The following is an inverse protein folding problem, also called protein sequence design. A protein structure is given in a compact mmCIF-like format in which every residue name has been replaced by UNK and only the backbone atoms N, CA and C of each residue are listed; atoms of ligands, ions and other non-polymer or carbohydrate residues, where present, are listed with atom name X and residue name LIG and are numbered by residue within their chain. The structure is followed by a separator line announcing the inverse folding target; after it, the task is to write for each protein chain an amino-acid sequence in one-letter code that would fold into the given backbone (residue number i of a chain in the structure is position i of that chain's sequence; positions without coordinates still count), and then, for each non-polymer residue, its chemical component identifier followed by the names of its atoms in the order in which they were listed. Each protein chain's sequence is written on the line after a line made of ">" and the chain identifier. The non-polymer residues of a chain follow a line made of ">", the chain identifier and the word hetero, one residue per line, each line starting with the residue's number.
data_IF_453470640685
#
_entry.id   IF_453470640685
#
_cell.length_a   1.000
_cell.length_b   1.000
_cell.length_c   1.000
_cell.angle_alpha   90.00
_cell.angle_beta   90.00
_cell.angle_gamma   90.00
#
_symmetry.space_group_name_H-M   'P 1'
#
loop_
_entity.id
_entity.type
_entity.pdbx_description
1 polymer ?
#
# COMPACT_ATOMS: atom_id res chain seq x y z
N UNK A 1 3.05 -13.24 13.29
CA UNK A 1 3.42 -14.40 11.94
C UNK A 1 2.68 -14.62 11.23
N UNK A 2 3.11 -13.51 10.65
CA UNK A 2 2.22 -13.49 9.13
C UNK A 2 1.62 -15.18 7.94
N UNK A 3 0.98 -14.92 7.52
CA UNK A 3 0.69 -16.27 7.19
C UNK A 3 1.75 -15.98 6.00
N UNK A 4 2.61 -17.14 5.73
CA UNK A 4 3.44 -17.39 4.13
C UNK A 4 3.11 -17.29 3.03
N UNK A 5 1.13 -17.63 3.05
CA UNK A 5 0.35 -17.86 1.91
C UNK A 5 0.92 -16.43 0.96
N UNK A 6 0.75 -15.08 1.28
CA UNK A 6 0.56 -14.22 0.33
C UNK A 6 2.17 -13.11 0.25
N UNK A 7 3.49 -13.57 0.32
CA UNK A 7 4.65 -13.49 0.66
C UNK A 7 4.69 -13.23 -0.72
N UNK A 8 4.78 -14.13 -1.39
CA UNK A 8 5.40 -14.23 -3.03
C UNK A 8 4.48 -13.51 -3.79
N UNK A 9 2.89 -13.27 -3.77
CA UNK A 9 2.22 -12.38 -4.57
C UNK A 9 2.75 -10.99 -3.72
N UNK A 10 3.02 -10.73 -2.95
CA UNK A 10 3.34 -9.54 -2.34
C UNK A 10 4.92 -8.99 -2.95
N UNK A 11 5.91 -10.06 -2.88
CA UNK A 11 7.19 -10.14 -2.85
C UNK A 11 7.53 -9.78 -4.97
N UNK A 12 6.30 -10.23 -5.46
CA UNK A 12 6.36 -9.73 -6.88
C UNK A 12 6.18 -8.55 -7.39
N UNK A 13 4.79 -8.41 -6.85
CA UNK A 13 4.13 -6.91 -7.02
C UNK A 13 5.27 -5.68 -6.25
N UNK A 14 5.91 -5.61 -5.46
CA UNK A 14 6.99 -4.68 -4.96
C UNK A 14 8.33 -4.84 -5.92
N UNK A 15 8.86 -6.16 -6.16
CA UNK A 15 9.93 -5.92 -7.25
C UNK A 15 9.48 -5.34 -8.52
N UNK A 16 8.06 -5.39 -9.29
CA UNK A 16 7.58 -4.52 -10.17
C UNK A 16 7.51 -2.63 -9.97
N UNK A 17 6.95 -2.79 -8.71
CA UNK A 17 7.72 -1.18 -8.25
C UNK A 17 8.71 -0.27 -8.60
N UNK A 18 9.46 -1.43 -7.58
CA UNK A 18 10.89 -0.73 -7.52
C UNK A 18 11.73 -0.92 -9.08
N UNK A 19 11.53 -1.67 -9.76
CA UNK A 19 11.99 -1.44 -11.42
C UNK A 19 11.14 -0.35 -11.68
N UNK A 20 10.00 0.29 -11.57
CA UNK A 20 9.14 1.12 -11.89
C UNK A 20 8.29 0.58 -13.23
N UNK A 21 8.07 -0.66 -13.47
CA UNK A 21 6.94 -1.43 -14.60
C UNK A 21 5.58 -1.02 -13.90
N UNK A 22 4.88 -1.19 -12.46
CA UNK A 22 3.98 -0.67 -12.22
C UNK A 22 4.18 0.90 -11.33
N UNK A 23 3.33 1.64 -11.67
CA UNK A 23 3.64 2.51 -10.77
C UNK A 23 2.31 2.95 -9.72
N UNK A 24 2.75 2.83 -8.58
CA UNK A 24 2.22 3.32 -7.13
C UNK A 24 2.46 4.32 -6.28
N UNK A 25 1.14 4.67 -5.53
CA UNK A 25 1.24 5.42 -4.51
C UNK A 25 1.06 4.84 -3.05
N UNK A 26 1.73 4.97 -2.43
CA UNK A 26 1.25 4.82 -0.57
C UNK A 26 1.26 6.02 -0.09
N UNK A 27 0.76 5.80 1.03
CA UNK A 27 0.01 7.33 1.48
C UNK A 27 1.27 7.43 2.82
N UNK A 28 1.75 8.96 3.70
CA UNK A 28 2.74 8.79 4.37
C UNK A 28 2.18 7.93 5.81
N UNK A 29 0.90 8.18 5.35
CA UNK A 29 0.38 7.66 6.70
C UNK A 29 0.41 6.17 6.89
N UNK A 30 0.13 5.65 5.93
CA UNK A 30 0.77 4.00 6.36
C UNK A 30 2.40 3.80 6.53
N UNK A 31 3.25 4.83 5.16
CA UNK A 31 4.62 4.36 6.35
C UNK A 31 4.75 4.86 7.25
N UNK A 32 4.28 5.57 8.41
CA UNK A 32 4.34 6.10 9.34
C UNK A 32 3.91 4.81 10.72
N UNK A 33 3.11 4.01 9.70
CA UNK A 33 2.27 2.98 10.62
C UNK A 33 3.30 1.84 11.54
N UNK A 34 4.20 1.63 9.53
CA UNK A 34 5.07 0.54 9.58
C UNK A 34 6.55 1.17 10.30
N UNK A 35 6.29 2.55 10.60
CA UNK A 35 7.95 3.09 11.14
C UNK A 35 7.62 3.03 12.84
N UNK A 36 6.09 3.07 13.38
CA UNK A 36 5.71 2.28 14.67
C UNK A 36 5.88 0.99 14.80
N UNK A 37 5.15 0.02 13.70
CA UNK A 37 5.79 -1.06 14.06
C UNK A 37 6.83 -1.86 14.15
N UNK A 38 7.93 -1.01 13.59
CA UNK A 38 9.22 -1.62 13.46
C UNK A 38 10.16 -1.09 14.64
N UNK A 39 9.89 0.28 14.67
CA UNK A 39 10.09 1.12 16.27
C UNK A 39 10.03 -0.03 17.65
N UNK A 40 8.62 -0.26 17.50
CA UNK A 40 8.61 -1.51 18.73
C UNK A 40 9.27 -2.53 18.81
N UNK A 41 9.98 -3.11 17.85
CA UNK A 41 11.13 -4.04 17.34
C UNK A 41 12.67 -3.97 18.27
N UNK A 42 12.42 -2.58 18.68
CA UNK A 42 13.66 -2.23 19.65
C UNK A 42 15.19 -1.59 18.85
N UNK A 43 15.02 -1.81 17.68
CA UNK A 43 16.54 -1.65 16.76
C UNK A 43 15.91 -0.67 15.65
N UNK A 44 16.98 0.46 15.64
CA UNK A 44 16.46 1.34 14.41
C UNK A 44 17.16 0.80 12.85
N UNK A 45 18.09 -0.37 13.28
CA UNK A 45 18.46 -0.34 11.82
C UNK A 45 17.59 -1.25 10.06
N UNK A 46 16.87 -1.92 11.22
CA UNK A 46 15.76 -2.43 9.99
C UNK A 46 14.89 -1.30 9.64
N UNK A 47 14.34 0.15 10.43
CA UNK A 47 13.79 1.31 9.50
C UNK A 47 14.26 1.73 9.20
N UNK A 48 15.85 2.00 9.38
CA UNK A 48 16.58 2.79 8.16
C UNK A 48 16.73 2.01 7.00
N UNK A 49 16.91 0.49 7.11
CA UNK A 49 16.91 -0.32 6.26
C UNK A 49 15.79 -0.27 5.06
N UNK A 50 14.01 -0.10 5.84
CA UNK A 50 12.69 0.15 5.07
C UNK A 50 13.06 1.13 4.39
N UNK A 51 13.26 2.81 5.15
CA UNK A 51 13.26 3.88 4.27
C UNK A 51 13.77 4.07 3.46
N UNK A 52 15.00 3.40 3.20
CA UNK A 52 16.56 3.54 2.28
C UNK A 52 15.86 2.72 1.21
N UNK A 53 14.97 1.53 1.59
CA UNK A 53 14.46 0.61 0.14
C UNK A 53 13.54 1.31 -0.28
N UNK A 54 12.00 2.01 0.42
CA UNK A 54 11.52 2.84 -0.05
C UNK A 54 11.90 3.81 -1.08
N UNK A 55 12.86 4.40 -0.79
CA UNK A 55 13.54 5.82 -1.32
C UNK A 55 13.61 5.29 -2.77
N UNK A 56 13.98 4.43 -3.04
CA UNK A 56 14.60 3.99 -4.06
C UNK A 56 13.53 3.47 -5.12
N UNK A 57 12.34 2.96 -4.49
CA UNK A 57 11.51 2.30 -5.86
C UNK A 57 11.32 3.27 -6.81
N UNK A 58 11.24 3.19 -7.68
CA UNK A 58 11.15 3.96 -9.03
C UNK A 58 9.95 3.91 -9.72
N UNK A 59 8.57 3.01 -8.97
CA UNK A 59 7.05 3.56 -9.07
C UNK A 59 6.80 3.63 -8.24
N UNK A 60 7.31 3.89 -6.99
CA UNK A 60 6.67 4.42 -5.93
C UNK A 60 6.41 5.46 -5.91
N UNK A 61 5.38 6.26 -5.31
CA UNK A 61 5.03 7.44 -5.16
C UNK A 61 4.61 7.79 -3.88
N UNK A 62 4.90 8.91 -3.07
CA UNK A 62 4.40 8.65 -1.35
C UNK A 62 3.75 9.93 -1.26
N UNK A 63 2.27 9.95 -1.21
CA UNK A 63 0.77 11.03 -1.05
C UNK A 63 0.69 11.50 1.30
N UNK A 64 1.15 12.90 0.61
CA UNK A 64 0.47 13.13 2.20
C UNK A 64 -0.77 13.97 2.15
N UNK A 65 -1.44 13.80 2.91
CA UNK A 65 -2.93 14.53 3.24
C UNK A 65 -2.97 15.61 4.04
N UNK A 66 -3.36 17.04 3.32
CA UNK A 66 -3.30 18.12 3.65
C UNK A 66 -4.43 17.81 4.91
N UNK A 67 -4.22 18.90 5.77
CA UNK A 67 -5.48 19.45 6.87
C UNK A 67 -7.09 19.00 6.03
N UNK A 68 -7.10 19.70 4.99
CA UNK A 68 -8.44 20.28 4.85
C UNK A 68 -8.42 18.93 4.07
N UNK A 69 -7.77 17.97 3.73
CA UNK A 69 -8.33 16.68 3.27
C UNK A 69 -8.51 15.65 4.01
N UNK A 70 -7.65 15.52 5.40
CA UNK A 70 -8.13 14.91 6.78
C UNK A 70 -9.72 15.33 6.71
N UNK A 71 -9.94 16.56 7.21
CA UNK A 71 -11.19 17.30 7.32
C UNK A 71 -12.61 16.33 6.49
N UNK A 72 -12.18 16.12 4.86
CA UNK A 72 -12.88 15.11 4.00
C UNK A 72 -12.66 13.81 4.02
N UNK A 73 -11.42 12.84 4.99
CA UNK A 73 -11.69 12.07 5.60
C UNK A 73 -12.42 11.80 6.33
N UNK A 74 -12.61 12.47 7.54
CA UNK A 74 -13.56 12.41 8.90
C UNK A 74 -15.08 12.00 8.10
N UNK A 75 -15.47 13.60 7.38
CA UNK A 75 -17.06 12.82 6.53
C UNK A 75 -16.99 11.63 5.67
N UNK A 76 -15.94 11.15 5.16
CA UNK A 76 -16.12 9.80 5.03
C UNK A 76 -15.99 8.27 5.51
N UNK A 77 -15.43 9.10 7.21
CA UNK A 77 -15.90 7.97 7.92
C UNK A 77 -17.57 7.67 8.55
N UNK A 78 -18.28 8.45 8.14
CA UNK A 78 -20.01 8.08 8.34
C UNK A 78 -20.45 6.86 7.67
N UNK A 79 -19.50 6.60 7.03
CA UNK A 79 -19.97 5.43 6.23
C UNK A 79 -19.53 4.72 6.41
N UNK A 80 -19.25 4.15 7.99
CA UNK A 80 -19.11 3.05 8.76
C UNK A 80 -17.46 2.32 8.77
N UNK A 81 -16.82 3.28 8.09
CA UNK A 81 -15.14 3.29 7.83
C UNK A 81 -14.11 3.87 9.36
N UNK A 82 -13.40 2.68 9.76
CA UNK A 82 -12.40 3.81 10.47
C UNK A 82 -11.49 4.60 9.70
N UNK A 83 -11.05 5.42 10.67
CA UNK A 83 -10.40 6.53 9.94
C UNK A 83 -9.56 6.08 9.22
N UNK A 84 -8.69 5.02 9.27
CA UNK A 84 -7.25 4.32 8.46
C UNK A 84 -7.87 3.68 7.23
N UNK A 85 -9.02 3.37 6.74
CA UNK A 85 -10.04 2.65 6.03
C UNK A 85 -10.17 3.93 4.85
N UNK A 86 -10.93 4.92 5.95
CA UNK A 86 -11.57 6.06 5.10
C UNK A 86 -10.47 6.88 4.78
N UNK A 87 -9.52 7.02 5.28
CA UNK A 87 -8.63 7.77 4.61
C UNK A 87 -7.73 7.78 3.33
N UNK A 88 -8.03 6.24 3.37
CA UNK A 88 -6.97 5.47 2.19
C UNK A 88 -8.20 5.20 1.09
N UNK A 89 -9.16 4.94 1.66
CA UNK A 89 -10.28 5.09 0.10
C UNK A 89 -11.03 6.73 0.02
N UNK A 90 -10.47 7.39 0.58
CA UNK A 90 -11.01 8.82 -0.13
C UNK A 90 -8.89 9.02 -0.73
N UNK A 91 -8.12 8.52 -0.81
CA UNK A 91 -6.67 9.22 -1.69
C UNK A 91 -6.92 8.43 -2.93
N UNK A 92 -7.50 6.83 -3.04
CA UNK A 92 -7.77 6.47 -3.89
C UNK A 92 -8.78 6.58 -4.74
N UNK A 93 -9.99 7.09 -4.57
CA UNK A 93 -10.58 8.41 -5.23
C UNK A 93 -10.45 9.30 -5.50
N UNK A 94 -9.67 10.08 -5.14
CA UNK A 94 -9.13 11.71 -5.25
C UNK A 94 -8.14 11.28 -6.26
N UNK A 95 -7.14 10.68 -6.34
CA UNK A 95 -6.00 10.29 -7.35
C UNK A 95 -6.61 9.26 -8.60
N UNK A 96 -8.34 8.67 -8.10
CA UNK A 96 -8.80 7.47 -9.41
C UNK A 96 -7.73 6.60 -9.56
N UNK A 97 -7.74 5.96 -8.47
CA UNK A 97 -6.70 4.63 -7.96
C UNK A 97 -7.84 3.59 -7.94
N UNK A 98 -6.70 2.18 -8.19
CA UNK A 98 -7.69 0.87 -7.23
C UNK A 98 -6.69 0.79 -6.40
N UNK A 99 -7.21 0.32 -5.43
CA UNK A 99 -6.93 -0.31 -3.75
C UNK A 99 -6.14 -1.42 -3.98
N UNK A 100 -4.78 -1.86 -3.41
CA UNK A 100 -3.82 -3.08 -3.28
C UNK A 100 -4.19 -3.60 -1.86
N UNK A 101 -4.96 -4.36 -1.44
CA UNK A 101 -5.04 -4.81 0.07
C UNK A 101 -6.21 -6.47 -0.25
N UNK A 102 -5.67 -7.07 0.99
CA UNK A 102 -6.43 -8.13 1.32
C UNK A 102 -7.49 -7.84 2.26
N UNK A 103 -8.46 -6.65 2.77
CA UNK A 103 -8.90 -6.63 3.56
C UNK A 103 -10.00 -6.28 2.68
N UNK A 104 -11.57 -6.82 3.02
CA UNK A 104 -12.12 -7.30 2.52
C UNK A 104 -13.06 -5.26 2.94
N UNK A 105 -13.06 -5.03 3.47
CA UNK A 105 -13.63 -3.49 3.93
C UNK A 105 -13.71 -2.46 3.29
N UNK A 106 -13.07 -2.89 1.97
CA UNK A 106 -12.93 -2.02 0.84
C UNK A 106 -13.86 -2.47 0.14
N UNK A 107 -14.67 -3.92 -0.28
CA UNK A 107 -15.33 -4.46 -1.12
C UNK A 107 -16.64 -3.69 -0.78
N UNK A 108 -17.02 -3.14 -1.90
CA UNK A 108 -18.35 -2.39 -2.41
C UNK A 108 -18.92 -0.95 -1.56
N UNK A 109 -17.36 -0.26 -1.32
CA UNK A 109 -17.39 1.23 -1.38
C UNK A 109 -17.55 1.92 -2.47
N UNK A 110 -18.52 2.66 -2.92
CA UNK A 110 -18.67 3.63 -4.23
C UNK A 110 -17.33 4.16 -4.34
N UNK A 111 -16.93 4.06 -5.63
CA UNK A 111 -16.08 4.66 -6.54
C UNK A 111 -14.50 3.94 -6.15
N UNK A 112 -14.94 2.85 -5.45
CA UNK A 112 -13.34 2.33 -5.12
C UNK A 112 -13.35 0.77 -5.89
N UNK A 113 -12.08 0.57 -6.51
CA UNK A 113 -12.14 -0.73 -6.59
C UNK A 113 -10.86 -1.71 -6.39
N UNK A 114 -11.41 -2.29 -5.72
CA UNK A 114 -9.96 -3.44 -4.71
C UNK A 114 -9.67 -4.15 -5.68
N UNK A 115 -7.90 -4.63 -5.51
CA UNK A 115 -7.60 -5.58 -5.89
C UNK A 115 -6.94 -6.18 -4.75
N UNK A 116 -6.23 -7.63 -5.45
CA UNK A 116 -4.70 -7.99 -4.81
C UNK A 116 -3.86 -8.39 -5.29
N UNK A 117 -2.66 -8.75 -4.93
CA UNK A 117 -1.21 -8.53 -5.50
C UNK A 117 -1.47 -9.35 -6.26
N UNK A 118 -1.80 -10.81 -6.12
CA UNK A 118 -1.62 -12.02 -7.54
C UNK A 118 -2.63 -11.16 -8.88
N UNK A 119 -3.13 -10.29 -9.17
CA UNK A 119 -3.91 -9.84 -9.79
C UNK A 119 -2.54 -9.11 -10.95
N UNK A 120 -1.57 -8.93 -10.56
CA UNK A 120 -0.13 -8.47 -11.09
C UNK A 120 0.81 -9.38 -11.81
N UNK A 121 0.42 -10.73 -11.40
CA UNK A 121 0.91 -11.96 -12.22
C UNK A 121 0.15 -11.84 -13.69
N UNK A 122 1.64 -12.24 -14.65
CA UNK A 122 0.77 -12.02 -16.17
C UNK A 122 0.02 -12.95 -16.66
N UNK A 123 -0.98 -12.05 -17.32
CA UNK A 123 -1.44 -12.43 -18.33
C UNK A 123 -0.38 -12.49 -19.41
N UNK A 124 0.51 -12.81 -19.94
CA UNK A 124 1.37 -12.93 -21.24
C UNK A 124 0.69 -12.02 -22.17
N UNK A 125 0.92 -10.94 -22.73
CA UNK A 125 -0.03 -10.42 -23.82
C UNK A 125 -1.15 -8.96 -23.11
N UNK A 126 -0.74 -7.88 -22.38
CA UNK A 126 -0.80 -6.65 -22.94
C UNK A 126 0.17 -5.31 -22.34
N UNK A 127 0.56 -4.84 -23.33
CA UNK A 127 1.45 -4.09 -22.74
C UNK A 127 1.56 -2.43 -22.78
N UNK A 128 0.04 -2.46 -23.20
CA UNK A 128 -0.45 -0.89 -23.36
C UNK A 128 -1.79 -0.48 -22.15
N UNK A 129 -1.63 -0.60 -21.41
CA UNK A 129 -2.28 -0.22 -20.12
C UNK A 129 -1.28 0.78 -18.80
N UNK A 130 -1.31 1.97 -19.10
CA UNK A 130 -0.68 2.29 -17.95
C UNK A 130 -1.81 2.66 -16.74
N UNK A 131 -1.36 1.51 -16.17
CA UNK A 131 -2.02 1.68 -14.70
C UNK A 131 -1.64 1.98 -13.29
N UNK A 132 -1.87 2.64 -13.01
CA UNK A 132 -1.60 3.82 -11.50
C UNK A 132 -2.27 2.73 -10.70
N UNK A 133 -1.60 2.82 -9.19
CA UNK A 133 -2.57 1.79 -7.88
C UNK A 133 -2.10 2.65 -6.74
N UNK A 134 -3.18 2.74 -5.37
CA UNK A 134 -2.54 2.76 -4.15
C UNK A 134 -2.19 1.54 -3.42
N UNK A 135 -1.18 1.24 -2.62
CA UNK A 135 -1.15 0.21 -1.88
C UNK A 135 -1.03 0.08 -0.47
N UNK A 136 -1.78 -0.40 -0.02
CA UNK A 136 -1.82 -0.27 1.80
C UNK A 136 -1.42 -1.53 2.66
N UNK A 137 -0.95 -2.66 1.88
CA UNK A 137 -0.77 -3.48 3.15
C UNK A 137 0.78 -4.14 3.08
N UNK A 138 1.39 -3.11 3.15
CA UNK A 138 3.29 -3.18 3.46
C UNK A 138 3.23 -3.83 5.15
N UNK A 139 2.26 -3.12 5.85
CA UNK A 139 3.09 -3.83 7.17
C UNK A 139 2.40 -5.19 7.46
N UNK A 140 2.26 -5.93 6.51
CA UNK A 140 1.78 -7.09 6.21
C UNK A 140 3.29 -8.31 5.93
N UNK A 141 3.99 -7.54 5.06
CA UNK A 141 5.18 -8.42 4.22
C UNK A 141 6.41 -8.01 4.75
N UNK A 142 6.80 -6.46 5.77
CA UNK A 142 7.91 -6.87 6.30
C UNK A 142 8.59 -7.78 7.55
N UNK A 143 7.59 -7.87 8.02
CA UNK A 143 7.88 -9.23 9.14
C UNK A 143 8.37 -10.21 8.64
N UNK A 144 7.96 -10.49 7.70
CA UNK A 144 8.52 -11.87 6.70
C UNK A 144 9.56 -11.95 5.89
N UNK A 145 10.06 -10.78 5.71
CA UNK A 145 11.58 -10.14 5.24
C UNK A 145 12.85 -9.90 6.09
N UNK A 146 12.61 -9.95 7.27
CA UNK A 146 13.35 -9.80 8.32
C UNK A 146 13.64 -11.23 8.80
N UNK A 147 13.74 -12.37 7.89
CA UNK A 147 13.73 -13.65 8.34
C UNK A 147 14.40 -14.18 6.90
N UNK A 148 15.26 -12.92 5.76
CA UNK A 148 15.57 -13.64 4.57
C UNK A 148 16.90 -12.72 4.23
N UNK A 149 17.47 -11.51 5.34
CA UNK A 149 18.60 -11.09 5.09
C UNK A 149 19.01 -10.82 6.83
#
# INVERSE_FOLDING_TARGET
>A
MLKRRYHDDCQALLRMIDKGDVKAFVTSFSLHSIEVILDKAGDTEPLKIFLSSISKFKGLSIYSTSINEEIAVIDEMNNGLDFDDALQAYVARKLNLKIVSFDRHFDGIQGLTRIKPKMFYPPRHDRTARNLFQILEWEYSFEASLNVW
#
